data_IF_955255787638
#
_entry.id   IF_955255787638
#
_cell.length_a   1.000
_cell.length_b   1.000
_cell.length_c   1.000
_cell.angle_alpha   90.00
_cell.angle_beta   90.00
_cell.angle_gamma   90.00
#
_symmetry.space_group_name_H-M   'P 1'
#
loop_
_entity.id
_entity.type
_entity.pdbx_description
1 polymer ?
#
# COMPACT_ATOMS: atom_id res chain seq x y z
N UNK A 1 33.31 -44.91 56.21
CA UNK A 1 32.06 -44.39 55.67
C UNK A 1 31.90 -44.80 54.71
N UNK A 2 31.05 -45.64 53.82
CA UNK A 2 30.18 -45.81 53.04
C UNK A 2 30.61 -45.37 51.75
N UNK A 3 30.59 -46.37 50.71
CA UNK A 3 29.55 -47.80 50.12
C UNK A 3 30.22 -48.07 48.91
N UNK A 4 30.71 -49.30 48.34
CA UNK A 4 30.03 -50.16 47.81
C UNK A 4 29.04 -50.05 47.08
N UNK A 5 28.90 -50.28 45.52
CA UNK A 5 29.33 -51.46 45.06
C UNK A 5 28.96 -51.72 43.36
N UNK A 6 29.35 -52.63 42.54
CA UNK A 6 29.08 -52.84 41.34
C UNK A 6 27.74 -53.13 41.04
N UNK A 7 27.77 -52.93 39.17
CA UNK A 7 27.35 -54.03 38.54
C UNK A 7 27.48 -53.69 37.07
N UNK A 8 28.43 -54.61 36.22
CA UNK A 8 28.21 -56.04 35.48
C UNK A 8 27.65 -55.96 34.56
N UNK A 9 28.32 -56.00 33.27
CA UNK A 9 27.70 -56.62 31.75
C UNK A 9 27.51 -57.82 31.99
N UNK A 10 26.50 -58.14 30.98
CA UNK A 10 26.33 -59.33 30.16
C UNK A 10 25.28 -59.71 29.83
N UNK A 11 25.17 -59.66 27.95
CA UNK A 11 24.58 -61.05 27.31
C UNK A 11 23.38 -61.23 27.35
N UNK A 12 22.54 -61.70 26.28
CA UNK A 12 22.66 -61.76 24.63
C UNK A 12 20.93 -62.11 24.30
N UNK A 13 21.23 -61.89 22.94
CA UNK A 13 20.51 -62.95 21.72
C UNK A 13 19.30 -63.71 22.25
N UNK A 14 18.26 -63.51 21.17
CA UNK A 14 17.32 -64.26 20.37
C UNK A 14 16.65 -65.40 21.17
N UNK A 15 15.75 -65.58 20.75
CA UNK A 15 14.80 -66.83 20.53
C UNK A 15 13.51 -67.43 20.92
N UNK A 16 12.65 -66.69 19.92
CA UNK A 16 12.00 -67.93 19.16
C UNK A 16 10.69 -68.25 19.67
N UNK A 17 9.74 -68.43 19.43
CA UNK A 17 8.55 -69.15 18.95
C UNK A 17 7.25 -68.96 19.64
N UNK A 18 6.15 -68.65 18.83
CA UNK A 18 4.69 -69.11 18.46
C UNK A 18 3.82 -69.34 19.40
N UNK A 19 2.92 -68.84 19.96
CA UNK A 19 1.35 -69.21 20.08
C UNK A 19 0.67 -68.25 19.14
N UNK A 20 0.17 -68.14 17.78
CA UNK A 20 -1.11 -68.65 17.50
C UNK A 20 -2.18 -68.59 18.19
N UNK A 21 -2.91 -67.78 17.10
CA UNK A 21 -4.26 -68.06 16.66
C UNK A 21 -5.47 -67.40 17.93
N UNK A 22 -6.33 -66.70 17.48
CA UNK A 22 -7.72 -66.45 16.73
C UNK A 22 -8.30 -64.98 16.05
N UNK A 23 -8.85 -65.41 14.93
CA UNK A 23 -10.04 -64.74 14.37
C UNK A 23 -9.93 -63.07 14.53
N UNK A 24 -9.76 -62.20 13.34
CA UNK A 24 -10.90 -62.17 12.29
C UNK A 24 -11.93 -60.71 12.47
N UNK A 25 -11.33 -59.76 11.64
CA UNK A 25 -12.32 -59.43 11.32
C UNK A 25 -12.30 -58.13 9.88
N UNK A 26 -12.40 -58.44 8.67
CA UNK A 26 -12.11 -57.22 7.32
C UNK A 26 -11.42 -56.00 6.98
N UNK A 27 -9.96 -56.15 6.33
CA UNK A 27 -9.99 -56.29 4.39
C UNK A 27 -10.27 -55.34 4.22
N UNK A 28 -8.74 -55.24 3.13
CA UNK A 28 -8.80 -54.53 1.98
C UNK A 28 -8.65 -52.92 2.36
N UNK A 29 -7.63 -52.39 1.67
CA UNK A 29 -6.35 -52.32 0.51
C UNK A 29 -5.54 -51.50 1.05
N UNK A 30 -4.00 -51.69 1.10
CA UNK A 30 -2.74 -50.99 1.10
C UNK A 30 -2.73 -51.17 -0.48
N UNK A 31 -2.24 -50.48 -1.17
CA UNK A 31 -1.92 -50.67 -2.74
C UNK A 31 -1.16 -49.78 -2.84
N UNK A 32 0.47 -50.04 -3.23
CA UNK A 32 0.99 -49.20 -3.62
C UNK A 32 1.29 -47.72 -3.93
N UNK A 33 2.39 -47.79 -3.17
CA UNK A 33 3.43 -46.67 -3.65
C UNK A 33 3.84 -45.94 -5.10
N UNK A 34 3.85 -44.70 -5.56
CA UNK A 34 3.96 -43.93 -6.43
C UNK A 34 3.97 -44.45 -7.72
N UNK A 35 3.49 -43.75 -8.30
CA UNK A 35 3.22 -43.78 -9.76
C UNK A 35 3.81 -41.83 -10.86
N UNK A 36 5.48 -42.00 -11.21
CA UNK A 36 5.70 -40.57 -11.49
C UNK A 36 4.20 -40.49 -12.67
N UNK A 37 3.54 -39.30 -12.67
CA UNK A 37 2.96 -38.96 -13.47
C UNK A 37 3.86 -38.69 -14.53
N UNK A 38 3.06 -39.01 -16.27
CA UNK A 38 3.82 -38.67 -17.69
C UNK A 38 2.82 -37.60 -18.02
N UNK A 39 3.12 -36.61 -18.61
CA UNK A 39 2.49 -35.23 -19.05
C UNK A 39 1.13 -35.62 -19.44
N UNK A 40 0.18 -35.83 -19.30
CA UNK A 40 -1.50 -35.91 -19.29
C UNK A 40 -1.65 -34.39 -20.21
N UNK A 41 -2.79 -35.05 -21.57
CA UNK A 41 -3.02 -34.17 -22.57
C UNK A 41 -3.87 -32.70 -22.10
N UNK A 42 -4.06 -31.69 -22.89
CA UNK A 42 -4.29 -30.58 -22.74
C UNK A 42 -5.99 -30.59 -22.57
N UNK A 43 -6.74 -30.63 -20.89
CA UNK A 43 -7.64 -30.75 -20.08
C UNK A 43 -8.68 -29.91 -20.99
N UNK A 44 -9.91 -30.01 -22.18
CA UNK A 44 -10.51 -28.59 -22.71
C UNK A 44 -11.22 -28.22 -21.30
N UNK A 45 -11.44 -26.46 -21.71
CA UNK A 45 -11.27 -25.04 -20.74
C UNK A 45 -12.43 -25.75 -20.07
N UNK A 46 -12.73 -25.91 -18.87
CA UNK A 46 -13.99 -25.78 -18.30
C UNK A 46 -14.98 -24.46 -18.35
N UNK A 47 -16.13 -23.88 -18.09
CA UNK A 47 -17.09 -23.40 -19.02
C UNK A 47 -17.14 -22.21 -17.58
N UNK A 48 -17.00 -22.32 -16.34
CA UNK A 48 -16.31 -21.95 -15.25
C UNK A 48 -15.52 -21.58 -14.73
N UNK A 49 -14.63 -19.88 -14.92
CA UNK A 49 -13.65 -19.68 -14.61
C UNK A 49 -13.80 -18.29 -13.86
N UNK A 50 -14.58 -18.64 -12.79
CA UNK A 50 -14.00 -17.27 -11.74
C UNK A 50 -13.16 -18.26 -10.72
N UNK A 51 -11.84 -17.97 -11.40
CA UNK A 51 -10.74 -18.32 -10.59
C UNK A 51 -10.53 -17.99 -9.34
N UNK A 52 -10.55 -18.17 -7.93
CA UNK A 52 -10.36 -17.55 -7.22
C UNK A 52 -8.82 -17.56 -7.26
N UNK A 53 -8.14 -15.91 -7.47
CA UNK A 53 -6.50 -15.85 -7.19
C UNK A 53 -6.36 -16.22 -5.47
N UNK A 54 -5.83 -17.12 -4.76
CA UNK A 54 -5.42 -17.48 -3.83
C UNK A 54 -4.23 -17.24 -3.48
N UNK A 55 -3.13 -17.37 -4.77
CA UNK A 55 -2.05 -17.55 -4.67
C UNK A 55 -1.39 -16.03 -4.46
N UNK A 56 -1.66 -14.90 -4.75
CA UNK A 56 -0.88 -13.69 -4.26
C UNK A 56 -2.40 -12.44 -3.12
N UNK A 57 -2.57 -12.98 -2.42
CA UNK A 57 -3.57 -12.29 -1.75
C UNK A 57 -2.98 -11.26 -1.35
N UNK A 58 -2.97 -10.00 -1.71
CA UNK A 58 -2.94 -8.92 -1.13
C UNK A 58 -4.08 -7.89 0.00
N UNK A 59 -3.28 -6.96 0.75
CA UNK A 59 -4.82 -6.01 1.35
C UNK A 59 -5.09 -5.41 0.05
N UNK A 60 -4.60 -4.26 -0.39
CA UNK A 60 -4.92 -3.19 -1.47
C UNK A 60 -5.32 -3.94 -3.23
N UNK A 61 -5.00 -5.33 -3.17
CA UNK A 61 -5.16 -5.85 -4.45
C UNK A 61 -6.41 -6.92 -4.31
N UNK A 62 -6.27 -7.55 -3.55
CA UNK A 62 -7.24 -8.89 -3.06
C UNK A 62 -8.82 -7.79 -1.60
N UNK A 63 -8.26 -7.30 -0.85
CA UNK A 63 -8.95 -6.95 0.09
C UNK A 63 -9.63 -6.02 0.20
N UNK A 64 -8.90 -4.97 -0.18
CA UNK A 64 -9.60 -3.28 0.06
C UNK A 64 -10.63 -3.35 -1.20
N UNK A 65 -10.63 -3.99 -2.51
CA UNK A 65 -11.84 -4.62 -3.38
C UNK A 65 -13.47 -4.79 -2.42
N UNK A 66 -13.10 -5.74 -2.16
CA UNK A 66 -14.19 -6.51 -1.18
C UNK A 66 -14.62 -5.64 0.14
N UNK A 67 -13.84 -5.33 0.97
CA UNK A 67 -13.96 -3.57 1.89
C UNK A 67 -15.17 -2.97 1.50
N UNK A 68 -14.47 -2.37 0.30
CA UNK A 68 -15.33 -1.68 -0.73
C UNK A 68 -16.76 -1.95 -1.46
N UNK A 69 -16.70 -3.16 -1.93
CA UNK A 69 -17.78 -3.49 -2.59
C UNK A 69 -19.06 -4.06 -1.43
N UNK A 70 -18.70 -4.30 -0.45
CA UNK A 70 -19.12 -5.29 0.93
C UNK A 70 -19.63 -4.29 2.07
N UNK A 71 -18.71 -3.83 2.71
CA UNK A 71 -18.87 -3.48 3.71
C UNK A 71 -18.45 -1.77 3.59
N UNK A 72 -18.22 -0.89 3.47
CA UNK A 72 -17.82 0.70 3.31
C UNK A 72 -19.32 1.02 3.42
N UNK A 73 -20.28 0.39 2.90
CA UNK A 73 -21.46 1.75 2.76
C UNK A 73 -22.34 1.18 4.39
N UNK A 74 -21.71 0.56 4.85
CA UNK A 74 -22.29 0.57 6.51
C UNK A 74 -21.18 0.83 7.49
N UNK A 75 -19.87 0.59 6.83
CA UNK A 75 -18.88 0.47 8.06
C UNK A 75 -17.98 1.73 7.37
N UNK A 76 -18.59 3.06 7.33
CA UNK A 76 -18.07 4.35 6.97
C UNK A 76 -18.85 5.61 7.38
N UNK A 77 -18.14 6.67 7.31
CA UNK A 77 -18.94 8.17 7.58
C UNK A 77 -18.74 8.13 8.83
N UNK A 78 -19.16 9.78 9.16
CA UNK A 78 -19.26 10.08 10.76
C UNK A 78 -20.09 9.17 11.74
N UNK A 79 -20.56 8.29 11.63
CA UNK A 79 -21.45 7.23 12.33
C UNK A 79 -21.23 5.96 11.60
N UNK A 80 -19.89 5.49 11.88
CA UNK A 80 -20.27 3.84 11.40
C UNK A 80 -20.76 2.80 11.96
N UNK A 81 -21.16 2.27 11.55
CA UNK A 81 -21.87 0.88 12.42
C UNK A 81 -20.77 0.46 13.53
N UNK A 82 -21.17 0.02 14.46
CA UNK A 82 -20.77 -0.52 15.42
C UNK A 82 -19.00 0.02 15.74
N UNK A 83 -19.39 1.58 14.96
CA UNK A 83 -18.21 2.35 15.53
C UNK A 83 -16.83 2.07 14.77
N UNK A 84 -17.07 1.11 13.58
CA UNK A 84 -16.20 0.71 12.83
C UNK A 84 -16.24 1.43 11.57
N UNK A 85 -14.83 2.29 11.39
CA UNK A 85 -14.98 2.70 9.62
C UNK A 85 -13.51 1.89 9.05
N UNK A 86 -14.13 1.08 7.86
CA UNK A 86 -13.35 0.52 7.43
C UNK A 86 -12.83 0.97 5.75
N UNK A 87 -12.67 2.85 5.93
CA UNK A 87 -11.66 3.39 5.12
C UNK A 87 -10.39 3.45 5.72
N UNK A 88 -10.63 3.37 7.16
CA UNK A 88 -9.21 3.46 8.01
C UNK A 88 -8.85 1.57 8.24
N UNK A 89 -7.63 1.88 7.86
CA UNK A 89 -6.98 0.59 7.96
C UNK A 89 -6.82 0.03 9.45
N UNK A 90 -6.47 0.49 10.49
CA UNK A 90 -6.31 0.21 11.79
C UNK A 90 -7.45 -0.48 12.42
N UNK A 91 -8.52 0.21 11.49
CA UNK A 91 -10.26 -0.24 12.54
C UNK A 91 -9.94 -1.68 11.92
N UNK A 92 -9.62 -2.29 10.18
CA UNK A 92 -10.03 -3.13 10.04
C UNK A 92 -8.92 -4.70 10.27
N UNK A 93 -7.43 -3.68 10.71
CA UNK A 93 -6.64 -4.76 11.23
C UNK A 93 -7.24 -5.05 12.72
N UNK A 94 -7.69 -4.06 13.43
CA UNK A 94 -7.79 -4.46 15.11
C UNK A 94 -9.13 -5.12 15.25
N UNK A 95 -10.20 -5.67 13.95
CA UNK A 95 -10.97 -6.35 14.23
C UNK A 95 -10.41 -7.86 13.19
N UNK A 96 -9.76 -8.03 12.87
CA UNK A 96 -9.07 -8.89 11.85
C UNK A 96 -7.86 -9.65 13.00
N UNK A 97 -7.25 -8.52 13.86
CA UNK A 97 -6.17 -9.45 14.86
C UNK A 97 -7.24 -10.13 16.06
N UNK A 98 -7.91 -9.38 16.26
CA UNK A 98 -9.17 -9.95 17.60
C UNK A 98 -10.25 -11.20 16.87
N UNK A 99 -9.46 -11.26 15.89
CA UNK A 99 -10.52 -12.18 15.36
C UNK A 99 -12.26 -12.27 14.67
N UNK A 100 -12.68 -11.34 15.42
CA UNK A 100 -13.98 -10.52 15.29
C UNK A 100 -14.14 -10.58 13.60
N UNK A 101 -13.20 -10.00 12.76
CA UNK A 101 -13.85 -10.06 11.41
C UNK A 101 -14.13 -11.28 10.90
N UNK A 102 -13.47 -12.11 10.53
CA UNK A 102 -13.57 -13.39 10.20
C UNK A 102 -14.62 -14.35 10.87
N UNK A 103 -14.39 -14.56 12.21
CA UNK A 103 -15.97 -14.74 13.22
C UNK A 103 -17.30 -14.21 12.82
N UNK A 104 -17.34 -12.64 12.82
CA UNK A 104 -18.29 -12.09 12.12
C UNK A 104 -18.74 -12.67 10.76
N UNK A 105 -17.76 -12.58 9.56
CA UNK A 105 -17.97 -13.01 8.26
C UNK A 105 -18.12 -14.63 8.30
N UNK A 106 -17.94 -15.57 8.72
CA UNK A 106 -18.27 -17.40 8.82
C UNK A 106 -19.77 -17.29 9.66
N UNK A 107 -20.01 -16.35 10.51
CA UNK A 107 -21.72 -16.34 11.18
C UNK A 107 -21.26 -17.04 12.24
N UNK A 108 -19.87 -16.98 13.07
CA UNK A 108 -19.89 -17.68 14.45
C UNK A 108 -20.32 -17.80 14.89
N UNK A 109 -20.97 -18.74 15.92
CA UNK A 109 -21.25 -18.56 17.40
C UNK A 109 -20.52 -17.64 18.24
N UNK A 110 -21.19 -16.54 18.86
CA UNK A 110 -20.58 -15.48 19.82
C UNK A 110 -20.42 -14.10 18.92
N UNK A 111 -20.01 -14.26 17.87
CA UNK A 111 -20.13 -13.03 17.09
C UNK A 111 -21.40 -12.37 16.36
N UNK A 112 -21.32 -11.35 16.22
CA UNK A 112 -22.56 -10.72 15.40
C UNK A 112 -22.57 -10.97 14.00
N UNK A 113 -23.59 -12.17 13.33
CA UNK A 113 -23.09 -11.87 11.88
C UNK A 113 -23.03 -10.94 11.10
N UNK A 114 -22.11 -10.70 9.77
CA UNK A 114 -22.18 -9.53 9.12
C UNK A 114 -22.32 -9.98 7.64
N UNK A 115 -22.75 -10.02 6.17
CA UNK A 115 -23.19 -8.72 6.64
C UNK A 115 -24.79 -8.93 7.69
N UNK A 116 -25.57 -7.91 8.13
CA UNK A 116 -26.41 -8.02 9.03
C UNK A 116 -27.56 -8.34 8.37
N UNK A 117 -28.24 -9.50 8.88
CA UNK A 117 -29.60 -9.84 7.92
C UNK A 117 -29.76 -10.55 6.94
N UNK A 118 -28.09 -10.37 6.15
CA UNK A 118 -27.76 -11.22 5.02
C UNK A 118 -26.96 -12.32 5.14
N UNK A 119 -26.80 -12.98 3.90
CA UNK A 119 -26.04 -14.68 3.58
C UNK A 119 -24.89 -14.04 3.67
N UNK A 120 -23.55 -14.62 4.37
CA UNK A 120 -22.43 -14.76 4.01
C UNK A 120 -21.45 -14.79 2.86
N UNK A 121 -20.84 -13.82 2.57
CA UNK A 121 -19.87 -13.48 1.53
C UNK A 121 -19.40 -14.60 0.58
N UNK A 122 -19.57 -14.78 -1.12
CA UNK A 122 -18.90 -15.89 -1.35
C UNK A 122 -17.73 -16.48 -1.01
N UNK A 123 -17.13 -17.94 -1.35
CA UNK A 123 -16.43 -18.69 -1.35
C UNK A 123 -15.01 -17.74 -1.35
N UNK A 124 -14.77 -17.41 -2.61
CA UNK A 124 -13.42 -16.73 -2.97
C UNK A 124 -13.32 -15.64 -2.21
N UNK A 125 -14.27 -14.53 -1.86
CA UNK A 125 -13.89 -13.19 -0.96
C UNK A 125 -13.84 -13.93 0.64
N UNK A 126 -14.60 -15.04 1.05
CA UNK A 126 -14.37 -15.21 2.50
C UNK A 126 -13.05 -16.32 2.37
N UNK A 127 -12.54 -16.59 1.15
CA UNK A 127 -10.87 -17.00 1.19
C UNK A 127 -9.69 -16.40 1.07
N UNK A 128 -9.90 -14.88 0.30
CA UNK A 128 -8.90 -14.08 -0.02
C UNK A 128 -9.26 -13.66 1.50
N UNK A 129 -10.29 -13.20 1.92
CA UNK A 129 -10.00 -12.02 2.97
C UNK A 129 -9.41 -13.39 4.49
N UNK A 130 -9.81 -14.48 4.31
CA UNK A 130 -9.08 -15.79 5.40
C UNK A 130 -7.43 -15.94 4.94
N UNK A 131 -7.07 -15.71 3.80
CA UNK A 131 -5.90 -15.53 3.72
C UNK A 131 -4.46 -14.58 4.01
N UNK A 132 -5.74 -13.57 3.92
CA UNK A 132 -4.97 -12.25 4.48
C UNK A 132 -4.71 -12.40 6.21
N UNK A 133 -5.90 -12.65 6.47
CA UNK A 133 -5.88 -12.81 7.83
C UNK A 133 -5.11 -13.79 8.97
N UNK A 134 -4.61 -14.94 8.04
CA UNK A 134 -3.99 -15.70 8.55
C UNK A 134 -2.65 -16.04 8.31
N UNK A 135 -2.21 -15.18 7.41
CA UNK A 135 -0.63 -14.58 6.90
C UNK A 135 -0.38 -13.76 7.66
N UNK A 136 -0.55 -14.10 9.19
CA UNK A 136 0.14 -13.32 9.81
C UNK A 136 0.55 -11.73 10.78
N UNK A 137 1.31 -11.29 9.42
CA UNK A 137 1.02 -10.14 8.99
C UNK A 137 0.88 -9.15 9.29
N UNK A 138 0.15 -8.59 10.51
CA UNK A 138 -0.55 -7.88 11.09
C UNK A 138 0.65 -6.68 11.01
N UNK A 139 1.86 -6.65 10.93
CA UNK A 139 2.87 -5.72 9.85
C UNK A 139 2.38 -4.60 8.77
N UNK A 140 2.70 -3.53 9.22
CA UNK A 140 2.25 -3.17 7.55
C UNK A 140 3.26 -3.82 6.44
N UNK A 141 2.88 -3.71 4.92
CA UNK A 141 3.28 -4.81 4.34
C UNK A 141 4.81 -4.60 3.85
N UNK A 142 5.68 -3.95 5.11
CA UNK A 142 7.30 -3.82 4.65
C UNK A 142 7.84 -4.33 6.05
N UNK A 143 7.34 -5.45 6.01
CA UNK A 143 8.39 -6.30 7.02
C UNK A 143 9.13 -7.20 6.90
N UNK A 144 10.04 -7.22 6.23
CA UNK A 144 11.33 -7.95 6.47
C UNK A 144 12.86 -7.82 5.61
N UNK A 145 13.41 -6.66 5.72
CA UNK A 145 14.44 -6.43 5.08
C UNK A 145 14.58 -6.09 3.90
N UNK A 146 14.94 -4.61 2.98
CA UNK A 146 15.71 -4.33 1.55
C UNK A 146 14.82 -4.02 0.55
N UNK A 147 13.59 -3.48 0.70
CA UNK A 147 13.01 -2.69 0.04
C UNK A 147 12.02 -2.18 0.65
N UNK A 148 11.65 -0.95 0.93
CA UNK A 148 10.84 -0.32 1.27
C UNK A 148 9.65 0.07 0.66
N UNK A 149 9.92 -0.27 -0.56
CA UNK A 149 9.02 -0.06 -1.68
C UNK A 149 8.28 -1.43 -2.34
N UNK A 150 6.90 -1.12 -1.98
CA UNK A 150 6.34 -2.68 -2.93
C UNK A 150 6.04 -2.64 -4.60
N UNK A 151 7.01 -3.29 -4.86
CA UNK A 151 7.28 -3.61 -6.65
C UNK A 151 5.68 -3.66 -7.44
N UNK A 152 4.36 -3.68 -6.62
CA UNK A 152 3.40 -3.22 -7.41
C UNK A 152 2.82 -2.39 -6.71
N UNK A 153 3.06 -1.30 -6.41
CA UNK A 153 2.84 0.01 -6.34
C UNK A 153 3.61 1.07 -7.40
N UNK A 154 2.93 1.57 -7.92
CA UNK A 154 3.22 2.64 -8.63
C UNK A 154 3.41 3.99 -7.84
N UNK A 155 4.95 4.66 -7.63
CA UNK A 155 4.75 5.87 -6.82
C UNK A 155 5.26 7.06 -7.95
N UNK A 156 4.08 8.25 -6.87
CA UNK A 156 4.05 9.39 -8.07
C UNK A 156 5.30 10.30 -8.21
N UNK A 157 5.60 10.38 -6.83
CA UNK A 157 6.89 11.05 -6.81
C UNK A 157 8.10 10.46 -7.22
N UNK A 158 7.99 9.31 -7.55
CA UNK A 158 9.38 8.18 -8.11
C UNK A 158 9.05 8.10 -9.60
N UNK A 159 8.00 7.57 -10.19
CA UNK A 159 7.74 7.32 -11.41
C UNK A 159 7.10 8.04 -12.41
N UNK A 160 5.77 8.65 -11.98
CA UNK A 160 5.02 9.47 -12.41
C UNK A 160 5.07 11.08 -12.74
N UNK A 161 5.65 11.78 -11.42
CA UNK A 161 5.94 12.94 -11.80
C UNK A 161 7.19 13.29 -12.72
N UNK A 162 8.45 12.85 -12.55
CA UNK A 162 9.32 12.51 -13.26
C UNK A 162 8.97 12.21 -14.68
N UNK A 163 8.39 11.57 -15.23
CA UNK A 163 7.67 10.71 -16.83
C UNK A 163 6.67 12.51 -16.98
N UNK A 164 5.94 12.60 -16.07
CA UNK A 164 4.97 13.64 -16.98
C UNK A 164 5.87 15.50 -16.79
N UNK A 165 7.23 15.58 -16.46
CA UNK A 165 7.98 16.22 -15.90
C UNK A 165 8.39 16.53 -17.65
N UNK A 166 9.24 14.97 -17.61
CA UNK A 166 9.85 15.20 -19.27
C UNK A 166 9.56 15.26 -20.04
N UNK A 167 8.23 14.89 -20.39
CA UNK A 167 7.18 14.73 -21.32
C UNK A 167 6.11 15.79 -21.86
N UNK A 168 5.49 16.18 -20.60
CA UNK A 168 4.34 17.29 -21.16
C UNK A 168 4.45 19.24 -20.56
N UNK A 169 5.34 18.77 -19.13
CA UNK A 169 5.55 20.00 -18.58
C UNK A 169 7.12 20.57 -19.26
N UNK A 170 6.97 20.63 -20.42
CA UNK A 170 8.54 20.98 -21.15
C UNK A 170 7.98 22.06 -21.89
N UNK A 171 9.24 23.38 -22.07
CA UNK A 171 8.78 24.76 -22.26
C UNK A 171 8.35 24.78 -23.67
N UNK A 172 7.08 25.76 -23.44
CA UNK A 172 6.03 26.10 -24.74
C UNK A 172 4.87 24.89 -24.66
N UNK A 173 4.87 24.14 -23.63
CA UNK A 173 3.89 23.23 -23.38
C UNK A 173 2.84 23.26 -22.34
N UNK A 174 2.98 21.96 -21.23
CA UNK A 174 2.22 22.36 -20.10
C UNK A 174 2.94 23.00 -18.89
N UNK A 175 3.64 23.52 -19.15
CA UNK A 175 4.61 24.00 -17.96
C UNK A 175 4.44 25.66 -17.04
N UNK A 176 5.41 25.81 -16.44
CA UNK A 176 4.68 27.03 -15.38
C UNK A 176 5.12 28.35 -15.86
N UNK A 177 5.92 28.31 -16.74
CA UNK A 177 6.12 30.04 -17.58
C UNK A 177 5.22 30.17 -18.64
N UNK A 178 4.81 29.39 -19.41
CA UNK A 178 4.72 30.06 -20.98
C UNK A 178 3.28 29.42 -21.04
N UNK A 179 2.90 28.62 -20.21
CA UNK A 179 1.07 28.32 -20.89
C UNK A 179 0.57 29.30 -21.67
N UNK A 180 0.45 29.58 -22.59
CA UNK A 180 -0.77 29.46 -24.24
C UNK A 180 -2.13 28.51 -24.07
N UNK A 181 -1.86 27.15 -23.00
CA UNK A 181 -2.60 26.65 -22.68
C UNK A 181 -3.33 26.83 -21.14
N UNK A 182 -4.24 26.41 -20.43
CA UNK A 182 -4.99 26.69 -19.30
C UNK A 182 -4.48 25.40 -18.54
N UNK A 183 -3.53 24.18 -19.03
CA UNK A 183 -3.56 23.18 -18.09
C UNK A 183 -2.13 23.30 -18.22
N UNK A 184 -1.89 23.26 -16.46
CA UNK A 184 -0.81 23.29 -15.59
C UNK A 184 -0.71 21.51 -15.41
N UNK A 185 1.24 20.87 -15.93
CA UNK A 185 1.20 19.74 -15.19
C UNK A 185 2.60 19.45 -14.46
N UNK A 186 3.10 20.32 -13.39
CA UNK A 186 4.01 20.65 -12.51
C UNK A 186 4.41 20.05 -11.44
N UNK A 187 3.19 19.90 -10.83
CA UNK A 187 3.29 19.38 -9.97
C UNK A 187 2.09 18.56 -9.19
N UNK A 188 1.40 17.62 -7.97
CA UNK A 188 0.91 16.69 -8.37
C UNK A 188 -0.51 17.48 -7.93
N UNK A 189 -0.84 18.60 -7.37
CA UNK A 189 -1.83 19.31 -7.55
C UNK A 189 -2.42 19.84 -9.09
N UNK A 190 -1.30 20.27 -9.38
CA UNK A 190 -1.78 20.86 -10.95
C UNK A 190 -2.44 19.48 -11.45
N UNK A 191 -1.58 18.66 -11.25
CA UNK A 191 -1.83 17.04 -12.50
C UNK A 191 -3.30 16.55 -12.22
N UNK A 192 -3.68 16.61 -10.77
CA UNK A 192 -5.06 16.41 -10.71
C UNK A 192 -5.99 16.82 -11.31
N UNK A 193 -5.91 18.27 -10.58
CA UNK A 193 -6.58 19.42 -11.50
C UNK A 193 -7.21 19.06 -12.88
N UNK A 194 -6.00 19.85 -14.01
CA UNK A 194 -5.94 20.17 -14.91
C UNK A 194 -5.13 18.95 -15.94
N UNK A 195 -5.24 18.45 -15.24
CA UNK A 195 -5.21 16.73 -16.42
C UNK A 195 -6.58 16.02 -15.80
N UNK A 196 -6.98 16.45 -15.31
CA UNK A 196 -8.65 16.13 -14.79
C UNK A 196 -8.50 14.22 -14.17
N UNK A 197 -7.74 14.11 -13.45
CA UNK A 197 -7.30 12.84 -12.80
C UNK A 197 -8.76 12.41 -11.93
N UNK A 198 -9.36 11.33 -12.38
CA UNK A 198 -10.05 10.52 -11.27
C UNK A 198 -9.27 9.61 -10.98
N UNK A 199 -9.18 9.39 -9.55
CA UNK A 199 -8.54 8.18 -9.00
C UNK A 199 -9.30 7.41 -9.23
N UNK A 200 -9.02 6.08 -9.20
CA UNK A 200 -9.67 4.48 -9.79
C UNK A 200 -10.17 4.80 -10.94
N UNK A 201 -9.76 5.72 -11.46
CA UNK A 201 -10.93 5.32 -13.22
C UNK A 201 -10.38 6.25 -14.21
N UNK A 202 -9.15 5.53 -14.66
CA UNK A 202 -8.66 5.61 -16.13
C UNK A 202 -9.35 6.17 -16.85
N UNK A 203 -10.39 5.44 -16.85
CA UNK A 203 -11.13 5.81 -18.57
C UNK A 203 -12.24 7.37 -18.43
N UNK A 204 -12.01 7.85 -17.31
CA UNK A 204 -12.37 9.26 -17.13
C UNK A 204 -11.75 10.37 -16.85
N UNK A 205 -10.29 10.15 -17.11
CA UNK A 205 -9.34 10.94 -16.61
C UNK A 205 -8.87 11.53 -17.97
N UNK A 206 -8.69 12.88 -18.16
CA UNK A 206 -8.51 13.47 -19.28
C UNK A 206 -7.22 13.00 -19.94
N UNK A 207 -6.12 13.11 -19.05
CA UNK A 207 -4.64 13.05 -19.42
C UNK A 207 -4.73 11.80 -20.08
N UNK A 208 -5.66 10.88 -19.46
CA UNK A 208 -5.18 9.46 -20.17
C UNK A 208 -5.94 8.99 -21.13
N UNK A 209 -7.05 9.88 -21.23
CA UNK A 209 -7.48 9.55 -22.88
C UNK A 209 -6.42 10.46 -23.44
N UNK A 210 -6.18 11.48 -23.23
CA UNK A 210 -5.13 12.57 -24.14
C UNK A 210 -3.46 11.79 -24.48
N UNK A 211 -3.25 10.86 -23.46
CA UNK A 211 -1.94 9.75 -23.91
C UNK A 211 -2.11 8.49 -24.89
N UNK A 212 -3.73 8.07 -24.74
CA UNK A 212 -4.11 7.37 -25.54
C UNK A 212 -4.59 7.46 -26.67
N UNK A 213 -4.92 8.38 -27.16
CA UNK A 213 -5.54 8.69 -28.41
C UNK A 213 -4.63 8.36 -29.77
N UNK A 214 -5.72 8.05 -30.35
CA UNK A 214 -4.79 7.61 -32.25
C UNK A 214 -4.75 8.70 -32.94
N UNK A 215 -5.93 9.93 -32.51
CA UNK A 215 -6.01 10.87 -33.80
C UNK A 215 -4.81 11.92 -33.26
N UNK A 216 -3.78 12.33 -34.25
CA UNK A 216 -2.49 12.84 -34.15
C UNK A 216 -3.24 14.72 -33.76
N UNK A 217 -3.75 15.00 -34.06
CA UNK A 217 -4.44 16.49 -33.96
C UNK A 217 -5.13 16.36 -32.37
N UNK A 218 -5.84 15.37 -32.15
CA UNK A 218 -5.89 15.37 -30.27
C UNK A 218 -4.66 14.86 -29.47
N UNK A 219 -4.22 13.63 -30.18
CA UNK A 219 -3.47 13.10 -29.30
C UNK A 219 -1.92 13.79 -28.00
N UNK A 220 -1.85 13.09 -26.67
CA UNK A 220 -0.24 14.11 -26.40
C UNK A 220 0.41 12.81 -26.17
N UNK A 221 2.05 13.64 -26.39
CA UNK A 221 2.30 14.78 -26.57
C UNK A 221 2.04 15.22 -28.46
N UNK A 222 2.16 16.25 -28.87
CA UNK A 222 1.32 16.37 -30.51
C UNK A 222 2.28 15.98 -31.46
N UNK A 223 2.41 15.68 -32.47
CA UNK A 223 3.54 15.58 -33.65
C UNK A 223 4.42 16.99 -33.64
N UNK A 224 5.45 16.96 -33.66
CA UNK A 224 6.04 15.84 -34.27
C UNK A 224 7.02 14.95 -33.23
N UNK A 225 6.32 14.94 -31.73
CA UNK A 225 7.04 14.59 -30.61
C UNK A 225 6.31 12.72 -30.99
N UNK A 226 6.66 11.69 -30.52
CA UNK A 226 6.77 10.21 -29.98
C UNK A 226 5.83 10.18 -29.47
N UNK A 227 4.27 9.44 -29.40
CA UNK A 227 3.56 8.88 -28.43
C UNK A 227 4.09 8.65 -27.25
N UNK A 228 3.64 8.35 -26.06
CA UNK A 228 4.26 7.74 -25.20
C UNK A 228 4.22 6.22 -25.53
N UNK A 229 5.45 5.14 -24.52
CA UNK A 229 5.38 4.19 -25.09
C UNK A 229 4.27 3.33 -24.02
N UNK A 230 3.75 2.17 -24.29
CA UNK A 230 3.20 1.38 -23.70
C UNK A 230 3.43 1.32 -22.33
N UNK A 231 4.59 0.92 -21.82
CA UNK A 231 5.01 1.04 -20.68
C UNK A 231 4.66 2.27 -19.52
N UNK A 232 4.67 3.11 -20.34
CA UNK A 232 4.60 4.94 -19.55
C UNK A 232 3.00 4.98 -19.36
N UNK A 233 2.39 4.81 -20.60
CA UNK A 233 0.90 4.47 -20.72
C UNK A 233 0.37 3.78 -19.36
N UNK A 234 1.01 2.54 -19.54
CA UNK A 234 0.66 1.34 -17.67
C UNK A 234 0.95 2.13 -16.77
N UNK A 235 1.94 2.65 -16.56
CA UNK A 235 2.59 3.00 -15.55
C UNK A 235 1.55 4.59 -14.90
N UNK A 236 1.23 5.40 -16.06
CA UNK A 236 -0.09 6.26 -15.63
C UNK A 236 -1.50 5.54 -15.14
N UNK A 237 -1.64 4.65 -15.52
CA UNK A 237 -2.93 3.86 -15.91
C UNK A 237 -2.88 3.10 -14.28
N UNK A 238 -2.18 1.98 -14.48
CA UNK A 238 -2.19 1.49 -12.63
C UNK A 238 -1.74 2.46 -11.54
N UNK A 239 -0.98 3.51 -11.53
CA UNK A 239 -1.47 4.76 -10.84
C UNK A 239 -2.38 5.30 -10.78
N UNK A 240 -3.43 5.57 -11.59
CA UNK A 240 -4.46 6.00 -11.49
C UNK A 240 -5.53 5.03 -10.37
N UNK A 241 -5.60 3.57 -11.19
CA UNK A 241 -5.69 2.53 -10.70
C UNK A 241 -5.34 2.48 -9.43
N UNK A 242 -4.93 2.87 -8.50
CA UNK A 242 -4.43 2.82 -7.66
C UNK A 242 -4.69 4.04 -6.54
N UNK A 243 -5.56 4.83 -7.08
CA UNK A 243 -6.06 5.86 -6.19
C UNK A 243 -5.49 7.41 -6.98
N UNK A 244 -4.55 7.41 -7.75
CA UNK A 244 -3.64 8.63 -7.84
C UNK A 244 -3.11 9.54 -7.10
N UNK A 245 -2.60 8.63 -5.89
CA UNK A 245 -2.17 9.35 -4.71
C UNK A 245 -0.69 9.69 -4.66
N UNK A 246 -0.30 10.69 -3.85
CA UNK A 246 1.04 11.46 -3.85
C UNK A 246 1.96 10.86 -3.21
N UNK A 247 2.33 9.42 -3.13
CA UNK A 247 3.38 8.72 -2.85
C UNK A 247 4.21 9.18 -3.04
N UNK A 248 5.04 8.20 -2.17
CA UNK A 248 6.43 7.96 -2.67
C UNK A 248 7.06 6.45 -2.31
N UNK A 249 8.02 6.01 -3.19
CA UNK A 249 8.95 5.10 -2.12
C UNK A 249 10.21 5.81 -1.88
N UNK A 250 10.22 5.52 -0.58
CA UNK A 250 11.04 6.47 0.50
C UNK A 250 11.43 5.30 1.69
N UNK A 251 12.69 4.76 1.77
CA UNK A 251 13.47 4.03 3.00
C UNK A 251 12.92 4.54 4.64
N UNK A 252 12.38 5.79 4.09
CA UNK A 252 12.05 6.31 6.08
C UNK A 252 11.14 6.98 6.31
N UNK A 253 9.98 6.45 5.64
CA UNK A 253 8.72 6.95 6.16
C UNK A 253 8.00 6.37 7.38
N UNK A 254 7.98 6.34 8.36
CA UNK A 254 8.39 6.20 9.96
C UNK A 254 6.69 7.43 10.11
N UNK A 255 5.96 6.68 10.85
CA UNK A 255 4.67 7.55 10.79
C UNK A 255 4.50 7.53 12.22
N UNK A 256 4.83 6.33 13.06
CA UNK A 256 4.92 6.05 14.27
C UNK A 256 5.48 6.71 15.14
N UNK A 257 6.72 7.13 15.06
CA UNK A 257 7.99 7.31 16.24
C UNK A 257 8.46 8.81 15.27
N UNK A 258 7.82 9.43 15.46
CA UNK A 258 7.95 11.15 14.35
C UNK A 258 8.59 12.06 15.83
N UNK A 259 9.96 12.26 15.30
CA UNK A 259 11.04 12.56 16.34
C UNK A 259 11.44 13.95 15.53
N UNK A 260 11.82 15.50 16.23
CA UNK A 260 12.54 16.46 15.35
C UNK A 260 13.96 15.89 14.95
N UNK A 261 14.53 15.73 15.92
CA UNK A 261 16.23 15.26 15.56
C UNK A 261 16.39 13.64 14.23
N UNK A 262 15.74 13.13 14.56
CA UNK A 262 15.30 11.81 13.58
C UNK A 262 14.60 12.16 11.74
N UNK A 263 13.63 12.56 12.29
CA UNK A 263 12.39 12.98 10.95
C UNK A 263 12.28 14.38 10.38
N UNK A 264 12.19 14.96 11.17
CA UNK A 264 11.94 16.51 11.00
C UNK A 264 13.32 17.17 10.51
N UNK A 265 13.77 16.80 10.79
CA UNK A 265 15.27 18.01 10.73
C UNK A 265 15.71 17.96 9.18
N UNK A 266 16.12 16.22 9.13
CA UNK A 266 15.92 15.51 7.76
C UNK A 266 15.26 16.27 6.52
N UNK A 267 13.87 16.30 7.14
CA UNK A 267 13.32 16.98 5.87
C UNK A 267 13.20 18.26 5.82
N UNK A 268 13.69 19.08 6.84
CA UNK A 268 14.01 20.44 6.23
C UNK A 268 15.70 20.73 5.65
N UNK A 269 16.43 19.82 6.10
CA UNK A 269 17.82 20.13 5.81
C UNK A 269 17.62 19.74 4.05
N UNK A 270 17.01 19.03 4.16
CA UNK A 270 17.00 18.17 2.48
C UNK A 270 15.86 19.41 1.69
N UNK A 271 14.80 19.73 2.02
CA UNK A 271 13.68 20.34 1.22
C UNK A 271 13.41 21.69 1.35
N UNK A 272 14.67 22.42 2.60
CA UNK A 272 14.14 23.64 2.38
C UNK A 272 15.38 24.73 2.59
N UNK A 273 16.00 24.05 3.42
CA UNK A 273 17.57 25.17 3.80
C UNK A 273 18.29 25.30 2.35
N UNK A 274 18.00 25.01 1.17
CA UNK A 274 18.84 25.30 -0.14
C UNK A 274 18.14 26.98 -0.27
N UNK A 275 16.69 27.36 0.51
CA UNK A 275 16.15 28.60 -0.22
C UNK A 275 16.41 29.19 1.70
N UNK A 276 16.06 28.56 2.59
CA UNK A 276 15.74 29.05 4.15
C UNK A 276 17.11 28.68 4.95
N UNK A 277 18.30 29.25 4.55
CA UNK A 277 19.71 29.70 5.30
C UNK A 277 20.14 30.49 4.81
N UNK A 278 21.95 30.64 5.09
CA UNK A 278 22.52 32.17 4.75
C UNK A 278 22.03 33.43 5.51
N UNK A 279 23.14 34.40 5.17
CA UNK A 279 22.55 35.34 5.41
C UNK A 279 21.71 36.35 4.69
N UNK A 280 21.05 35.72 3.48
CA UNK A 280 19.80 36.28 2.80
C UNK A 280 18.74 35.19 2.51
N UNK A 281 18.05 34.56 3.52
CA UNK A 281 17.24 33.48 3.41
C UNK A 281 15.96 34.12 2.43
N UNK A 282 15.44 33.09 2.05
CA UNK A 282 14.01 33.38 1.26
C UNK A 282 12.79 33.96 1.96
N UNK A 283 12.33 34.77 1.92
CA UNK A 283 11.40 35.04 3.27
C UNK A 283 11.70 35.77 4.41
N UNK A 284 12.73 36.10 4.49
CA UNK A 284 13.43 36.88 5.56
C UNK A 284 13.70 36.22 6.63
N UNK A 285 13.45 34.93 6.97
CA UNK A 285 13.62 33.89 7.93
C UNK A 285 14.48 32.33 7.66
N UNK A 286 15.24 32.22 9.01
CA UNK A 286 15.57 30.89 8.34
C UNK A 286 14.79 29.82 9.14
N UNK A 287 15.51 28.40 8.58
CA UNK A 287 15.04 26.80 9.07
C UNK A 287 15.98 26.13 9.73
N UNK A 288 17.25 26.80 9.84
CA UNK A 288 18.16 26.79 10.44
C UNK A 288 18.84 25.76 11.69
N UNK A 289 17.12 26.22 12.64
CA UNK A 289 17.53 25.30 13.85
C UNK A 289 15.98 25.02 14.46
N UNK A 290 16.01 24.33 15.53
CA UNK A 290 14.52 23.82 16.09
C UNK A 290 14.32 25.17 16.26
N UNK A 291 14.28 26.22 17.01
CA UNK A 291 13.53 27.59 17.36
C UNK A 291 13.43 28.28 16.06
N UNK A 292 13.79 27.85 15.31
CA UNK A 292 13.12 28.79 13.95
C UNK A 292 12.21 27.80 13.18
N UNK A 293 12.71 26.57 13.50
CA UNK A 293 11.55 25.65 12.72
C UNK A 293 10.19 25.97 13.27
N UNK A 294 10.73 25.65 14.65
CA UNK A 294 9.04 25.35 15.54
C UNK A 294 8.19 27.30 15.63
N UNK A 295 8.92 27.89 15.29
CA UNK A 295 7.99 29.12 15.38
C UNK A 295 7.42 29.09 14.12
N UNK A 296 7.72 28.76 12.86
CA UNK A 296 6.68 28.20 11.77
C UNK A 296 5.80 27.49 11.24
N UNK A 297 6.39 26.49 12.27
CA UNK A 297 5.34 25.34 12.84
C UNK A 297 3.95 25.63 13.16
N UNK A 298 4.20 26.42 14.67
CA UNK A 298 3.41 27.07 15.39
C UNK A 298 2.62 28.01 15.38
N UNK A 299 3.31 28.75 14.07
CA UNK A 299 1.94 29.35 13.26
C UNK A 299 1.39 29.30 11.73
N UNK A 300 1.38 28.09 11.66
CA UNK A 300 0.62 26.98 10.58
C UNK A 300 1.36 27.28 8.98
N UNK A 301 2.31 28.25 9.29
CA UNK A 301 2.95 28.47 8.14
C UNK A 301 4.01 27.29 7.70
N UNK A 302 4.45 26.37 8.34
CA UNK A 302 5.16 25.27 7.84
C UNK A 302 4.45 24.23 7.44
N UNK A 303 3.43 23.79 7.92
CA UNK A 303 2.46 22.95 7.44
C UNK A 303 1.42 23.30 6.30
N UNK A 304 0.85 24.60 6.00
CA UNK A 304 0.05 25.48 5.01
C UNK A 304 0.88 25.34 4.24
N UNK A 305 1.94 26.06 3.91
CA UNK A 305 3.11 25.63 3.16
C UNK A 305 3.59 24.59 2.47
N UNK A 306 3.87 23.38 3.36
CA UNK A 306 4.19 21.72 2.28
C UNK A 306 3.52 21.49 2.20
N UNK A 307 2.09 21.79 2.47
CA UNK A 307 0.61 21.13 2.30
C UNK A 307 0.07 21.80 1.07
N UNK A 308 0.57 22.78 0.48
CA UNK A 308 0.57 24.18 -0.87
C UNK A 308 -1.40 24.34 -0.02
N UNK A 309 -1.89 24.92 0.73
CA UNK A 309 -2.95 25.13 1.59
C UNK A 309 -3.31 26.42 0.94
N UNK A 310 -4.52 26.51 0.51
CA UNK A 310 -4.88 28.01 0.02
C UNK A 310 -4.47 29.10 1.11
N UNK A 311 -3.95 30.19 0.39
CA UNK A 311 -3.46 31.24 1.23
C UNK A 311 -2.37 31.32 1.77
N UNK A 312 -1.51 30.21 1.56
CA UNK A 312 -0.31 30.06 2.02
C UNK A 312 0.86 30.39 0.59
N UNK A 313 1.85 30.56 0.42
CA UNK A 313 2.95 30.25 -0.45
C UNK A 313 3.45 28.82 -0.47
N UNK A 314 2.87 28.30 -1.85
CA UNK A 314 3.65 26.20 -1.59
C UNK A 314 5.08 26.80 -1.66
N UNK A 315 5.30 25.62 -1.21
CA UNK A 315 6.61 25.05 -0.68
C UNK A 315 6.55 23.37 -1.07
N UNK A 316 8.24 23.07 -1.40
CA UNK A 316 9.12 24.23 -1.90
C UNK A 316 8.90 24.81 -2.95
N UNK A 317 9.18 25.93 -3.45
CA UNK A 317 9.24 26.98 -4.52
C UNK A 317 9.88 26.20 -6.26
N UNK A 318 8.74 26.55 -6.94
CA UNK A 318 9.05 25.40 -8.17
C UNK A 318 9.34 24.56 -7.92
N UNK A 319 9.44 23.46 -6.76
CA UNK A 319 9.75 22.37 -6.84
C UNK A 319 8.37 21.69 -6.37
N UNK A 320 8.15 20.29 -6.91
CA UNK A 320 6.90 19.30 -7.06
C UNK A 320 6.71 19.68 -5.33
N UNK A 321 6.17 19.14 -4.83
CA UNK A 321 5.24 18.97 -3.55
C UNK A 321 6.10 17.82 -2.81
N UNK A 322 6.03 17.87 -1.43
CA UNK A 322 6.53 17.16 -0.71
C UNK A 322 5.76 16.19 -1.10
N UNK A 323 6.21 14.33 -0.82
CA UNK A 323 5.19 13.28 -0.48
C UNK A 323 4.40 13.76 0.48
N UNK A 324 2.90 12.51 0.51
CA UNK A 324 2.18 12.62 1.32
C UNK A 324 2.91 12.25 2.87
N UNK A 325 3.64 11.58 2.82
CA UNK A 325 4.39 10.63 3.94
C UNK A 325 5.42 12.24 4.71
N UNK A 326 6.31 12.41 4.14
CA UNK A 326 6.98 13.76 5.01
C UNK A 326 5.81 14.94 5.08
N UNK A 327 4.80 14.77 4.53
CA UNK A 327 3.34 15.92 5.14
C UNK A 327 3.02 15.31 6.58
N UNK A 328 2.32 14.28 6.91
CA UNK A 328 2.16 13.67 7.77
C UNK A 328 3.22 13.80 8.37
N UNK A 329 4.34 13.05 8.56
CA UNK A 329 5.53 13.49 9.42
C UNK A 329 5.29 14.52 10.01
N UNK A 330 5.66 15.55 9.21
CA UNK A 330 5.55 17.32 9.62
C UNK A 330 3.85 17.43 10.49
N UNK A 331 2.37 16.84 9.67
CA UNK A 331 1.93 16.59 10.66
C UNK A 331 1.99 16.47 12.27
N UNK A 332 2.19 15.44 12.14
CA UNK A 332 2.42 14.47 13.60
C UNK A 332 2.82 15.17 14.35
N UNK A 333 4.37 15.59 14.22
CA UNK A 333 4.83 16.29 14.54
C UNK A 333 4.75 17.31 15.46
N UNK A 334 3.54 18.32 14.69
CA UNK A 334 2.89 19.60 14.61
C UNK A 334 1.66 19.32 16.08
N UNK A 335 1.22 18.01 15.44
CA UNK A 335 -0.24 17.86 16.53
C UNK A 335 0.17 17.08 17.93
N UNK A 336 1.96 16.72 18.26
CA UNK A 336 2.27 16.49 19.25
C UNK A 336 2.65 17.24 20.14
N UNK A 337 2.47 18.73 19.82
CA UNK A 337 2.91 19.76 20.24
C UNK A 337 4.36 20.24 20.07
N UNK A 338 4.82 19.84 18.50
CA UNK A 338 6.79 19.99 18.41
C UNK A 338 7.95 19.72 19.20
N UNK A 339 7.36 18.70 19.64
CA UNK A 339 8.44 18.14 20.77
C UNK A 339 10.00 18.25 20.12
N UNK A 340 11.09 18.81 21.00
CA UNK A 340 12.53 18.69 20.85
C UNK A 340 13.25 17.57 21.11
N UNK A 341 13.17 16.33 20.51
CA UNK A 341 13.62 14.73 21.16
C UNK A 341 14.52 14.32 19.90
#
# INVERSE_FOLDING_TARGET
MHTQTYMKSIHHTSVYVAVIAIANLLLLVTACKHDPEFPGEPVPPDPDTTVCDTANVTFYGSVLPILQAKCIECHSGAVPTGNLDFTNYDHVALVAENGALLGALHHETGYVPMPKDGNMLDDCSLTQIGIWVRDTTFTDPGGGNEDPCDPDTVYFQNEILPLIISTCATTGCHDQLTGEQEVLLVDYASIIEYGDIKPFDPGNSDLYEKITDDDPDDRMPPPPASPLSLEQKNKIKKWIEQGALNNACEEDCDTTHVTFSGTIWPIVELNCLGCHSGPQPSGGFTLTDYNAVVVQANNGKLFGAVNHDPGFVSMPRNAPQLSDCKIDQIRIWIEDGTPDN
#
